data_IF_536985236628
#
_entry.id   IF_536985236628
#
_cell.length_a   1.000
_cell.length_b   1.000
_cell.length_c   1.000
_cell.angle_alpha   90.00
_cell.angle_beta   90.00
_cell.angle_gamma   90.00
#
_symmetry.space_group_name_H-M   'P 1'
#
loop_
_entity.id
_entity.type
_entity.pdbx_description
1 polymer ?
#
# COMPACT_ATOMS: atom_id res chain seq x y z
N UNK A 1 8.02 7.09 29.98
CA UNK A 1 8.13 5.74 28.55
C UNK A 1 8.62 4.87 28.83
N UNK A 2 7.31 4.00 29.48
CA UNK A 2 7.85 2.10 30.18
C UNK A 2 7.83 1.29 29.33
N UNK A 3 8.24 1.87 28.14
CA UNK A 3 7.74 0.51 27.22
C UNK A 3 9.13 -0.36 27.45
N UNK A 4 9.30 -1.45 27.65
CA UNK A 4 10.36 -2.50 27.55
C UNK A 4 10.85 -3.15 26.04
N UNK A 5 9.97 -3.32 25.27
CA UNK A 5 9.86 -2.83 23.95
C UNK A 5 8.82 -2.47 22.61
N UNK A 6 9.19 -2.02 21.38
CA UNK A 6 8.05 -1.50 20.83
C UNK A 6 7.56 -2.61 19.71
N UNK A 7 6.45 -3.18 20.00
CA UNK A 7 6.06 -3.72 18.07
C UNK A 7 5.25 -2.51 17.24
N UNK A 8 6.21 -2.77 16.24
CA UNK A 8 5.86 -2.22 15.04
C UNK A 8 5.56 -2.99 13.97
N UNK A 9 3.64 -3.00 14.01
CA UNK A 9 2.80 -3.62 12.88
C UNK A 9 3.00 -2.93 11.88
N UNK A 10 3.31 -3.98 10.72
CA UNK A 10 3.38 -3.85 8.93
C UNK A 10 2.12 -4.93 8.68
N UNK A 11 0.88 -3.58 8.61
CA UNK A 11 -0.13 -4.38 7.90
C UNK A 11 -0.22 -5.12 6.34
N UNK A 12 1.08 -4.89 5.99
CA UNK A 12 1.43 -5.35 4.59
C UNK A 12 2.54 -6.36 4.22
N UNK A 13 2.94 -7.23 3.22
CA UNK A 13 3.38 -8.15 2.87
C UNK A 13 4.83 -7.91 3.37
N UNK A 14 5.64 -8.49 3.64
CA UNK A 14 6.79 -8.55 3.66
C UNK A 14 7.77 -8.25 2.58
N UNK A 15 8.75 -7.35 2.51
CA UNK A 15 9.62 -7.08 0.99
C UNK A 15 9.00 -6.04 -0.14
N UNK A 16 7.82 -5.50 0.82
CA UNK A 16 6.88 -3.89 0.26
C UNK A 16 7.29 -2.73 0.80
N UNK A 17 7.33 -1.93 -0.06
CA UNK A 17 7.72 -0.43 0.63
C UNK A 17 6.98 -0.04 2.07
N UNK A 18 5.82 -0.57 2.70
CA UNK A 18 5.75 -0.91 3.84
C UNK A 18 6.77 -1.47 4.99
N UNK A 19 7.11 -2.74 4.46
CA UNK A 19 8.70 -3.30 5.03
C UNK A 19 9.59 -2.52 5.14
N UNK A 20 10.46 -2.02 4.07
CA UNK A 20 11.52 -1.11 3.39
C UNK A 20 11.31 -0.23 4.29
N UNK A 21 10.18 0.63 4.74
CA UNK A 21 10.42 1.86 5.19
C UNK A 21 10.57 1.51 7.11
N UNK A 22 9.77 0.55 7.15
CA UNK A 22 9.74 -0.32 9.12
C UNK A 22 11.02 -0.35 9.17
N UNK A 23 12.07 -1.02 8.26
CA UNK A 23 13.47 -1.59 8.97
C UNK A 23 14.28 -0.44 8.34
N UNK A 24 14.10 0.79 7.68
CA UNK A 24 15.00 2.30 7.43
C UNK A 24 14.81 2.63 8.94
N UNK A 25 13.36 2.58 9.41
CA UNK A 25 12.89 3.31 10.94
C UNK A 25 13.81 3.11 11.98
N UNK A 26 13.75 1.39 11.93
CA UNK A 26 13.66 0.76 13.12
C UNK A 26 15.02 0.67 13.56
N UNK A 27 16.47 1.35 13.58
CA UNK A 27 17.14 1.68 13.80
C UNK A 27 17.15 3.15 14.30
N UNK A 28 17.15 3.82 13.68
CA UNK A 28 16.71 5.00 14.27
C UNK A 28 15.56 5.35 16.01
N UNK A 29 14.86 4.62 15.54
CA UNK A 29 13.88 4.25 16.51
C UNK A 29 14.59 3.77 17.96
N UNK A 30 15.19 2.65 17.75
CA UNK A 30 15.83 2.02 18.79
C UNK A 30 16.73 2.67 19.92
N UNK A 31 17.85 3.84 18.59
CA UNK A 31 18.31 4.63 19.63
C UNK A 31 17.74 5.70 19.85
N UNK A 32 16.66 6.43 19.44
CA UNK A 32 15.90 7.29 20.15
C UNK A 32 15.28 6.88 21.52
N UNK A 33 14.92 5.29 21.43
CA UNK A 33 13.54 5.10 22.49
C UNK A 33 14.21 4.41 23.56
N UNK A 34 15.50 3.78 23.30
CA UNK A 34 16.51 3.14 24.09
C UNK A 34 16.28 1.81 24.48
N UNK A 35 15.29 1.57 23.59
CA UNK A 35 14.62 0.04 23.54
C UNK A 35 14.54 -0.90 22.24
N UNK A 36 14.62 -2.12 22.09
CA UNK A 36 14.07 -2.88 20.99
C UNK A 36 12.96 -2.70 20.43
N UNK A 37 12.76 -2.63 18.97
CA UNK A 37 11.78 -1.98 18.11
C UNK A 37 11.27 -3.78 17.81
N UNK A 38 10.29 -4.56 17.44
CA UNK A 38 10.22 -5.82 16.87
C UNK A 38 9.22 -5.78 15.94
N UNK A 39 9.75 -6.04 14.14
CA UNK A 39 8.69 -5.83 13.49
C UNK A 39 7.84 -7.19 12.91
N UNK A 40 6.27 -6.58 13.27
CA UNK A 40 5.53 -8.05 12.64
C UNK A 40 4.59 -7.64 11.87
N UNK A 41 4.17 -8.94 11.14
CA UNK A 41 3.45 -8.18 9.53
C UNK A 41 2.07 -9.26 9.92
N UNK A 42 1.29 -7.97 10.39
CA UNK A 42 -0.21 -8.41 10.23
C UNK A 42 -1.07 -7.94 8.97
N UNK A 43 -1.14 -9.23 7.85
CA UNK A 43 -1.43 -9.09 6.51
C UNK A 43 -3.15 -9.27 6.76
N UNK A 44 -3.58 -8.98 5.44
CA UNK A 44 -5.09 -9.00 4.89
C UNK A 44 -5.70 -7.93 4.60
N UNK A 45 -6.88 -7.89 4.24
CA UNK A 45 -7.88 -6.46 3.70
C UNK A 45 -7.32 -5.66 3.34
N UNK A 46 -6.38 -5.24 2.39
CA UNK A 46 -5.66 -4.12 2.17
C UNK A 46 -5.41 -3.13 3.49
N UNK A 47 -4.55 -3.67 4.58
CA UNK A 47 -4.07 -3.63 5.71
C UNK A 47 -5.22 -3.82 6.75
N UNK A 48 -6.45 -3.94 6.78
CA UNK A 48 -7.81 -4.12 7.67
C UNK A 48 -7.25 -4.39 9.32
N UNK A 49 -6.64 -5.80 8.82
CA UNK A 49 -5.70 -6.86 9.56
C UNK A 49 -5.05 -6.37 10.41
N UNK A 50 -3.82 -5.16 10.28
CA UNK A 50 -2.79 -4.72 10.83
C UNK A 50 -3.60 -3.52 11.79
N UNK A 51 -3.88 -3.04 11.01
CA UNK A 51 -5.13 -2.03 11.73
C UNK A 51 -6.18 -1.95 12.72
N UNK A 52 -7.17 -3.04 12.64
CA UNK A 52 -7.51 -3.48 13.48
C UNK A 52 -6.73 -4.00 14.63
N UNK A 53 -5.46 -4.71 14.47
CA UNK A 53 -4.26 -5.44 15.49
C UNK A 53 -4.41 -4.08 16.38
N UNK A 54 -3.85 -2.90 15.51
CA UNK A 54 -3.27 -1.80 16.00
C UNK A 54 -4.71 -1.07 17.01
N UNK A 55 -5.48 -1.21 16.79
CA UNK A 55 -6.70 -0.22 17.33
C UNK A 55 -6.90 -1.46 18.96
N UNK A 56 -7.06 -2.69 18.44
CA UNK A 56 -7.42 -3.19 19.63
C UNK A 56 -6.01 -3.88 20.63
N UNK A 57 -4.93 -2.75 20.51
CA UNK A 57 -3.75 -3.02 21.23
C UNK A 57 -3.56 -1.95 22.74
N UNK A 58 -2.76 -1.98 23.49
CA UNK A 58 -2.69 -0.58 24.83
C UNK A 58 -2.71 0.29 23.80
N UNK A 59 -3.39 1.53 24.39
CA UNK A 59 -2.71 3.29 24.26
C UNK A 59 -1.77 3.22 24.76
N UNK A 60 -0.41 2.92 25.18
CA UNK A 60 0.48 2.79 26.00
C UNK A 60 1.64 3.83 24.99
N UNK A 61 1.90 3.07 23.67
CA UNK A 61 2.70 3.83 22.43
C UNK A 61 3.56 3.10 22.49
N UNK A 62 3.79 1.51 23.08
CA UNK A 62 4.55 0.08 23.00
C UNK A 62 4.16 -0.55 21.81
N UNK A 63 3.20 -0.33 20.92
CA UNK A 63 2.56 -0.63 20.05
C UNK A 63 2.02 0.38 18.69
N UNK A 64 3.22 0.61 17.61
CA UNK A 64 2.95 1.52 16.79
C UNK A 64 2.63 0.27 15.37
N UNK A 65 2.61 1.22 14.07
CA UNK A 65 2.46 0.63 13.07
C UNK A 65 2.53 2.07 12.08
N UNK A 66 2.81 1.36 10.56
CA UNK A 66 2.72 2.43 9.57
C UNK A 66 1.70 2.58 8.83
N UNK A 67 0.61 3.39 8.89
CA UNK A 67 -0.16 3.72 8.08
C UNK A 67 0.15 4.27 6.44
N UNK A 68 -0.30 3.75 5.60
CA UNK A 68 -0.83 4.07 4.45
C UNK A 68 -1.80 5.14 3.88
N UNK A 69 -2.28 6.21 3.64
CA UNK A 69 -3.24 7.13 3.04
C UNK A 69 -3.16 7.11 1.71
N UNK A 70 -4.73 6.68 1.03
CA UNK A 70 -5.60 6.47 1.91
C UNK A 70 -5.98 5.18 2.39
N UNK A 71 -4.91 3.98 2.06
CA UNK A 71 -5.54 3.09 2.78
C UNK A 71 -6.43 2.00 3.76
N UNK A 72 -5.82 3.57 5.14
CA UNK A 72 -6.53 3.17 6.41
C UNK A 72 -7.68 3.52 6.40
N UNK A 73 -8.07 4.39 5.47
CA UNK A 73 -9.76 4.94 5.01
C UNK A 73 -10.67 4.04 4.68
N UNK A 74 -10.27 3.80 3.75
CA UNK A 74 -10.93 2.49 2.25
C UNK A 74 -11.27 1.46 3.28
N UNK A 75 -9.91 0.98 3.53
CA UNK A 75 -10.00 -0.52 4.15
C UNK A 75 -11.11 -0.77 5.89
N UNK A 76 -11.20 0.87 6.48
CA UNK A 76 -11.97 0.90 7.72
C UNK A 76 -13.71 0.50 6.93
N UNK A 77 -14.02 0.84 5.82
CA UNK A 77 -15.08 0.38 5.42
C UNK A 77 -15.61 -0.64 5.05
N UNK A 78 -14.33 -1.35 5.00
CA UNK A 78 -15.03 -3.33 4.95
C UNK A 78 -15.45 -3.78 6.33
N UNK A 79 -16.85 -4.59 5.67
CA UNK A 79 -17.64 -5.46 6.95
C UNK A 79 -16.87 -5.51 7.96
N UNK A 80 -16.98 -5.65 8.89
CA UNK A 80 -16.48 -6.59 10.29
C UNK A 80 -14.83 -6.00 10.73
N UNK A 81 -15.05 -4.80 10.06
CA UNK A 81 -13.89 -3.93 10.43
C UNK A 81 -13.77 -2.81 11.79
N UNK A 82 -13.71 -3.46 12.80
CA UNK A 82 -13.97 -2.68 13.78
C UNK A 82 -13.47 -1.35 14.40
N UNK A 83 -12.56 -0.49 13.28
CA UNK A 83 -11.77 0.64 13.78
C UNK A 83 -12.32 2.36 12.34
N UNK A 84 -11.92 3.09 13.30
CA UNK A 84 -12.50 4.09 11.90
C UNK A 84 -10.89 5.23 12.05
N UNK A 85 -10.99 6.01 11.32
CA UNK A 85 -8.75 6.74 10.63
C UNK A 85 -9.05 6.84 11.71
N UNK A 86 -9.97 7.60 12.98
CA UNK A 86 -10.08 8.53 13.99
C UNK A 86 -9.82 8.27 15.08
N UNK A 87 -9.94 6.98 15.54
CA UNK A 87 -9.67 6.12 16.66
C UNK A 87 -7.73 6.11 16.39
N UNK A 88 -7.19 6.18 15.95
CA UNK A 88 -5.71 6.58 15.71
C UNK A 88 -4.75 7.86 16.17
N UNK A 89 -3.91 7.94 16.85
CA UNK A 89 -2.93 9.09 16.93
C UNK A 89 -1.97 9.04 15.80
N UNK A 90 -1.26 9.86 15.11
CA UNK A 90 -1.16 9.77 13.92
C UNK A 90 0.25 10.39 14.81
N UNK A 91 1.38 10.01 14.48
CA UNK A 91 2.65 10.50 15.03
C UNK A 91 3.30 11.53 14.41
N UNK A 92 3.41 11.10 12.58
CA UNK A 92 4.10 12.00 11.76
C UNK A 92 3.98 11.26 10.10
N UNK A 93 4.34 11.84 9.40
CA UNK A 93 4.68 11.56 7.78
C UNK A 93 5.97 11.16 8.04
N UNK A 94 6.42 9.64 7.33
CA UNK A 94 7.44 9.41 7.03
C UNK A 94 8.10 9.00 5.75
N UNK A 95 7.07 8.98 4.84
CA UNK A 95 7.77 9.11 3.27
C UNK A 95 6.14 9.87 2.38
N UNK A 96 6.58 10.42 1.43
CA UNK A 96 5.54 10.97 0.53
C UNK A 96 6.07 10.57 -0.67
N UNK A 97 5.42 9.15 -1.86
CA UNK A 97 5.40 8.96 -2.92
C UNK A 97 4.54 9.05 -4.17
N UNK A 98 4.87 9.57 -4.70
CA UNK A 98 4.16 9.57 -6.07
C UNK A 98 3.59 8.16 -7.15
N UNK A 99 2.42 7.40 -7.50
CA UNK A 99 2.22 6.98 -8.32
C UNK A 99 3.34 7.04 -9.68
N UNK A 100 3.24 6.06 -10.02
CA UNK A 100 3.53 5.66 -11.83
C UNK A 100 3.25 4.62 -12.32
N UNK A 101 2.60 5.08 -14.03
CA UNK A 101 2.76 4.03 -14.71
C UNK A 101 3.70 3.54 -15.25
N UNK A 102 4.06 2.22 -15.52
CA UNK A 102 4.94 1.54 -16.05
C UNK A 102 5.00 0.43 -17.06
N UNK A 103 5.50 0.61 -18.07
CA UNK A 103 5.09 -0.30 -19.03
C UNK A 103 6.27 -1.00 -20.14
N UNK A 104 6.40 -2.90 -20.46
CA UNK A 104 7.25 -2.92 -21.01
C UNK A 104 8.23 -1.98 -21.95
N UNK A 105 9.31 -2.34 -21.95
CA UNK A 105 10.61 -1.42 -23.24
C UNK A 105 10.03 -1.31 -24.39
N UNK A 106 9.45 -3.04 -24.56
CA UNK A 106 9.12 -3.42 -26.35
C UNK A 106 7.28 -2.88 -26.44
N UNK A 107 6.42 -2.18 -25.51
CA UNK A 107 5.44 -2.30 -25.74
C UNK A 107 5.30 -0.86 -26.46
N UNK A 108 4.29 -0.71 -27.59
CA UNK A 108 3.40 0.14 -27.94
C UNK A 108 3.33 1.47 -27.29
N UNK A 109 3.05 1.51 -26.30
CA UNK A 109 2.17 2.50 -25.08
C UNK A 109 3.44 3.47 -24.83
N UNK A 110 4.71 3.48 -25.14
CA UNK A 110 5.42 4.56 -24.72
C UNK A 110 5.32 5.94 -24.10
N UNK A 111 3.88 6.32 -24.40
CA UNK A 111 3.49 7.74 -24.20
C UNK A 111 2.12 7.80 -22.99
N UNK A 112 2.62 8.41 -22.48
CA UNK A 112 0.81 8.16 -22.04
C UNK A 112 -0.49 8.72 -23.06
N UNK A 113 0.07 9.66 -23.81
CA UNK A 113 -1.25 9.54 -25.07
C UNK A 113 -1.57 8.53 -25.84
N UNK A 114 -0.06 7.89 -26.12
CA UNK A 114 -0.38 6.13 -26.71
C UNK A 114 -1.20 5.37 -25.76
N UNK A 115 -0.81 5.01 -24.49
CA UNK A 115 -1.61 4.38 -23.87
C UNK A 115 -2.85 5.07 -23.75
N UNK A 116 -3.54 5.86 -23.69
CA UNK A 116 -5.10 6.53 -23.47
C UNK A 116 -5.81 6.12 -24.80
N UNK A 117 -4.93 6.79 -25.56
CA UNK A 117 -5.21 6.15 -27.19
C UNK A 117 -5.89 4.82 -27.22
N UNK A 118 -4.91 3.80 -27.09
CA UNK A 118 -5.26 2.52 -27.05
C UNK A 118 -5.79 1.58 -26.23
N UNK A 119 -6.20 2.42 -25.13
CA UNK A 119 -7.31 2.06 -24.09
C UNK A 119 -8.67 2.41 -24.76
N UNK A 120 -8.66 3.34 -25.72
CA UNK A 120 -9.67 3.85 -26.37
C UNK A 120 -10.64 3.61 -26.95
N UNK A 121 -9.18 2.82 -28.35
CA UNK A 121 -9.72 2.04 -29.39
C UNK A 121 -9.91 0.96 -28.91
N UNK A 122 -10.19 0.07 -27.74
CA UNK A 122 -9.73 -1.20 -27.63
C UNK A 122 -10.35 -1.08 -25.61
N UNK A 123 -11.67 -0.70 -25.20
CA UNK A 123 -12.43 -1.03 -24.09
C UNK A 123 -11.95 -1.98 -23.22
N UNK A 124 -11.44 -1.57 -22.08
CA UNK A 124 -11.49 -3.38 -21.49
C UNK A 124 -10.28 -4.46 -22.31
N UNK A 125 -9.74 -3.73 -22.60
CA UNK A 125 -9.03 -4.58 -23.68
C UNK A 125 -7.21 -4.83 -22.93
N UNK A 126 -7.17 -3.66 -22.53
CA UNK A 126 -5.47 -3.29 -21.74
C UNK A 126 -5.87 -4.07 -20.60
N UNK A 127 -4.98 -4.66 -19.70
CA UNK A 127 -4.50 -5.00 -18.20
C UNK A 127 -3.81 -4.23 -17.74
N UNK A 128 -4.39 -3.67 -16.55
CA UNK A 128 -3.30 -2.95 -15.78
C UNK A 128 -2.88 -3.38 -14.40
N UNK A 129 -2.34 -4.35 -14.11
CA UNK A 129 -1.54 -4.62 -12.89
C UNK A 129 -1.22 -3.57 -11.65
N UNK A 130 -1.65 -3.64 -10.66
CA UNK A 130 -1.73 -2.77 -9.65
C UNK A 130 -1.35 -3.72 -7.92
N UNK A 131 -1.50 -2.56 -6.79
CA UNK A 131 -2.02 -3.11 -5.40
C UNK A 131 -3.14 -2.82 -5.47
N UNK A 132 -3.78 -4.00 -4.51
CA UNK A 132 -5.12 -3.89 -4.47
C UNK A 132 -5.93 -3.33 -3.28
N UNK A 133 -6.59 -2.89 -3.09
CA UNK A 133 -7.49 -2.04 -2.19
C UNK A 133 -7.25 -0.31 -2.74
N UNK A 134 -6.89 0.60 -2.72
CA UNK A 134 -6.50 1.84 -2.98
C UNK A 134 -5.40 2.07 -4.08
N UNK A 135 -4.96 1.46 -4.64
CA UNK A 135 -4.31 0.82 -5.93
C UNK A 135 -5.57 0.77 -6.92
N UNK A 136 -6.14 -0.03 -6.36
CA UNK A 136 -7.51 -0.24 -7.40
C UNK A 136 -8.29 1.11 -7.88
N UNK A 137 -8.87 1.91 -6.16
CA UNK A 137 -9.61 2.95 -6.47
C UNK A 137 -8.81 4.43 -7.18
N UNK A 138 -7.52 4.47 -7.01
CA UNK A 138 -7.18 5.45 -7.69
C UNK A 138 -6.84 5.09 -9.31
N UNK A 139 -6.77 3.63 -9.24
CA UNK A 139 -6.85 3.27 -10.79
C UNK A 139 -8.30 3.87 -11.71
N UNK A 140 -9.20 3.34 -11.13
CA UNK A 140 -10.48 3.71 -11.14
C UNK A 140 -11.11 5.23 -11.48
N UNK A 141 -10.92 5.81 -10.38
CA UNK A 141 -10.76 7.29 -10.29
C UNK A 141 -9.84 7.45 -11.46
N UNK A 142 -8.82 7.11 -12.03
CA UNK A 142 -7.92 8.28 -13.10
C UNK A 142 -8.32 7.46 -14.43
N UNK A 143 -9.19 5.93 -14.59
CA UNK A 143 -10.00 5.85 -15.70
C UNK A 143 -11.30 6.72 -15.70
N UNK A 144 -11.87 6.74 -15.18
CA UNK A 144 -12.56 7.92 -14.62
C UNK A 144 -12.67 9.57 -15.59
N UNK A 145 -11.15 10.01 -15.15
CA UNK A 145 -10.70 11.41 -15.24
C UNK A 145 -10.32 10.99 -16.76
N UNK A 146 -9.69 10.18 -17.55
CA UNK A 146 -8.71 9.90 -18.89
C UNK A 146 -9.96 9.36 -19.55
N UNK A 147 -11.13 9.06 -19.43
CA UNK A 147 -12.49 8.50 -20.30
C UNK A 147 -11.75 7.85 -21.17
N UNK A 148 -11.27 6.31 -19.83
CA UNK A 148 -10.82 4.99 -20.72
C UNK A 148 -11.50 3.86 -19.88
N UNK A 149 -11.48 2.88 -20.03
CA UNK A 149 -11.83 1.55 -19.96
C UNK A 149 -10.36 0.07 -20.33
N UNK A 150 -10.17 -0.10 -18.64
CA UNK A 150 -8.85 -1.03 -18.69
C UNK A 150 -9.65 -2.51 -17.71
N UNK A 151 -8.52 -3.65 -17.92
CA UNK A 151 -8.93 -4.87 -16.85
C UNK A 151 -8.05 -4.41 -15.96
N UNK A 152 -8.47 -3.95 -15.01
CA UNK A 152 -7.54 -3.89 -13.06
C UNK A 152 -6.84 -5.14 -12.66
N UNK A 153 -6.10 -5.63 -12.47
CA UNK A 153 -5.49 -7.09 -11.93
C UNK A 153 -4.81 -6.52 -10.35
N UNK A 154 -5.61 -6.68 -9.31
CA UNK A 154 -4.57 -6.77 -8.05
C UNK A 154 -3.65 -7.48 -8.02
N UNK A 155 -2.37 -7.13 -7.33
CA UNK A 155 -1.21 -7.80 -6.93
C UNK A 155 -0.76 -7.65 -5.81
N UNK A 156 -0.45 -8.81 -4.95
CA UNK A 156 -0.05 -8.36 -3.61
C UNK A 156 1.55 -8.64 -3.72
N UNK A 157 2.23 -8.07 -2.82
CA UNK A 157 3.60 -7.88 -2.84
C UNK A 157 4.36 -6.72 -3.37
N UNK A 158 3.69 -6.02 -4.11
CA UNK A 158 4.19 -4.76 -4.25
C UNK A 158 5.01 -4.96 -6.31
N UNK A 159 5.93 -3.85 -6.39
CA UNK A 159 6.66 -3.97 -7.38
C UNK A 159 7.55 -4.88 -7.83
N UNK A 160 7.95 -5.67 -7.06
CA UNK A 160 8.63 -7.25 -7.17
C UNK A 160 8.00 -8.19 -7.73
N UNK A 161 6.41 -8.43 -7.63
CA UNK A 161 5.72 -9.41 -7.92
C UNK A 161 4.93 -9.00 -9.52
N UNK A 162 4.82 -7.54 -9.55
CA UNK A 162 4.24 -6.93 -10.57
C UNK A 162 5.24 -6.77 -12.28
N UNK A 163 6.56 -6.64 -11.99
CA UNK A 163 7.46 -7.06 -13.16
C UNK A 163 7.53 -8.16 -13.76
N UNK A 164 7.39 -9.31 -12.75
CA UNK A 164 7.42 -10.53 -13.72
C UNK A 164 6.21 -10.82 -14.72
N UNK A 165 5.51 -10.65 -13.58
CA UNK A 165 3.78 -10.43 -14.57
C UNK A 165 3.95 -9.51 -15.94
N UNK A 166 4.57 -8.16 -15.35
CA UNK A 166 4.82 -7.25 -17.05
C UNK A 166 6.05 -8.12 -18.24
N UNK A 167 6.48 -8.43 -17.63
CA UNK A 167 7.61 -9.50 -18.36
C UNK A 167 7.21 -10.67 -19.02
N UNK A 168 6.11 -11.15 -18.51
CA UNK A 168 5.44 -12.39 -19.20
C UNK A 168 4.58 -12.41 -19.95
N UNK A 169 3.54 -11.28 -20.11
CA UNK A 169 2.51 -10.88 -20.75
C UNK A 169 2.42 -10.42 -22.44
N UNK A 170 3.44 -11.06 -23.00
CA UNK A 170 3.65 -11.13 -24.11
C UNK A 170 2.95 -12.69 -25.20
#
# INVERSE_FOLDING_TARGET
WDCKEVTFIVPYSPGGGSDQMARRLQPGLEEALGVSVNIVYKTGGGGAVGFSELHRSKPDGCTISNVVVPNVIISSKGEGVGYKPDDFAYIGMTESSAGALMVPQDSPYQTIEAFIAGAKEKPGMLTVAGTGGSGADRWAQLEEVLGIETTYVPVSGGVGKMMPMLAGSH
#
